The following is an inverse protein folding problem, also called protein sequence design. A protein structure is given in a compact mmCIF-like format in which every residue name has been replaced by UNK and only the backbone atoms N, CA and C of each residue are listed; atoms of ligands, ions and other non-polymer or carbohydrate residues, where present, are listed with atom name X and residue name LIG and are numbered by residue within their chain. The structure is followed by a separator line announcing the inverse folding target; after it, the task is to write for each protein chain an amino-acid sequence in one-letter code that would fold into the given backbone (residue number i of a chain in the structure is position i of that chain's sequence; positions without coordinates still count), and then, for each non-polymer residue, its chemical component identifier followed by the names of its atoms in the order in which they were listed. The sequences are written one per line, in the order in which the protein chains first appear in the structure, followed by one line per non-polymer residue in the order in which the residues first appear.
data_IF_467364050841
#
_entry.id   IF_467364050841
#
_cell.length_a   1.000
_cell.length_b   1.000
_cell.length_c   1.000
_cell.angle_alpha   90.00
_cell.angle_beta   90.00
_cell.angle_gamma   90.00
#
_symmetry.space_group_name_H-M   'P 1'
#
loop_
_entity.id
_entity.type
_entity.pdbx_description
1 polymer ?
#
# COMPACT_ATOMS: atom_id res chain seq x y z
N UNK A 1 14.46 7.38 22.51
CA UNK A 1 14.54 6.54 21.56
C UNK A 1 13.25 6.81 20.97
N UNK A 2 11.84 6.86 21.02
CA UNK A 2 10.58 7.32 20.59
C UNK A 2 10.66 8.92 20.20
N UNK A 3 10.82 9.95 21.13
CA UNK A 3 11.28 11.08 20.92
C UNK A 3 12.39 11.48 20.03
N UNK A 4 13.52 10.86 20.10
CA UNK A 4 14.44 11.16 19.05
C UNK A 4 13.61 10.82 17.48
N UNK A 5 13.27 9.54 17.14
CA UNK A 5 12.36 9.52 15.90
C UNK A 5 11.43 10.98 15.48
N UNK A 6 10.89 10.93 16.29
CA UNK A 6 9.63 11.74 16.34
C UNK A 6 9.61 13.11 15.92
N UNK A 7 11.14 13.65 16.77
CA UNK A 7 11.86 15.02 16.07
C UNK A 7 12.33 15.13 14.29
N UNK A 8 13.28 13.98 14.50
CA UNK A 8 14.24 13.42 13.03
C UNK A 8 13.01 13.43 11.95
N UNK A 9 12.02 13.20 11.98
CA UNK A 9 10.58 12.52 11.12
C UNK A 9 10.01 14.45 10.67
N UNK A 10 10.78 15.58 11.53
CA UNK A 10 9.88 17.02 11.16
C UNK A 10 11.36 17.61 10.40
N UNK A 11 12.42 16.50 9.81
CA UNK A 11 13.26 16.86 8.64
C UNK A 11 12.59 16.12 7.19
N UNK A 12 12.33 17.11 6.50
CA UNK A 12 11.71 16.63 5.41
C UNK A 12 12.17 15.80 4.83
N UNK A 13 13.77 15.43 4.55
CA UNK A 13 14.70 14.39 3.53
C UNK A 13 14.28 13.53 4.45
N UNK A 14 14.09 13.45 5.91
CA UNK A 14 14.58 11.88 7.02
C UNK A 14 13.07 11.29 7.04
N UNK A 15 11.96 12.36 6.31
CA UNK A 15 10.45 11.83 6.53
C UNK A 15 10.33 11.32 5.23
N UNK A 16 10.62 11.52 4.44
CA UNK A 16 9.97 11.18 2.86
C UNK A 16 10.94 9.61 3.09
N UNK A 17 12.48 9.77 3.56
CA UNK A 17 13.52 8.37 3.46
C UNK A 17 12.55 7.42 4.68
N UNK A 18 11.94 7.99 5.08
CA UNK A 18 11.70 6.86 6.40
C UNK A 18 10.32 6.43 5.77
N UNK A 19 9.32 7.02 5.07
CA UNK A 19 8.28 6.60 4.49
C UNK A 19 8.67 5.53 3.22
N UNK A 20 9.74 5.70 2.78
CA UNK A 20 10.15 4.99 1.28
C UNK A 20 9.95 3.18 2.24
N UNK A 21 10.81 3.25 3.92
CA UNK A 21 10.87 1.73 4.18
C UNK A 21 9.82 1.23 4.73
N UNK A 22 8.82 1.75 4.79
CA UNK A 22 7.74 1.56 5.98
C UNK A 22 6.43 1.73 5.46
N UNK A 23 6.22 2.07 4.48
CA UNK A 23 4.48 2.11 3.09
C UNK A 23 4.09 1.23 3.54
N UNK A 24 3.07 1.40 3.68
CA UNK A 24 1.69 0.39 4.37
C UNK A 24 0.34 0.59 3.64
N UNK A 25 -0.01 -0.73 3.19
CA UNK A 25 -1.79 0.01 2.76
C UNK A 25 -1.37 -1.06 0.95
N UNK A 26 -2.47 -0.45 0.13
CA UNK A 26 -2.60 -0.88 -0.93
C UNK A 26 -1.77 -0.85 -2.04
N UNK A 27 -1.30 -2.21 -3.35
CA UNK A 27 -0.45 -1.66 -3.80
C UNK A 27 -1.10 -2.50 -5.49
N UNK A 28 -1.81 -1.01 -6.17
CA UNK A 28 -2.28 -1.37 -7.11
C UNK A 28 -1.75 -2.13 -8.40
N UNK A 29 -0.06 -2.23 -8.48
CA UNK A 29 0.74 -2.22 -9.24
C UNK A 29 1.41 -3.43 -9.24
N UNK A 30 1.70 -3.75 -7.75
CA UNK A 30 2.50 -4.99 -7.31
C UNK A 30 1.42 -6.29 -8.47
N UNK A 31 1.09 -6.67 -8.72
CA UNK A 31 1.13 -7.62 -9.51
C UNK A 31 2.27 -7.37 -10.96
N UNK A 32 2.55 -6.85 -11.33
CA UNK A 32 3.83 -6.38 -12.15
C UNK A 32 5.21 -7.19 -11.87
N UNK A 33 4.94 -7.58 -10.91
CA UNK A 33 6.55 -7.87 -9.94
C UNK A 33 6.47 -9.98 -9.71
N UNK A 34 5.15 -10.15 -10.11
CA UNK A 34 4.76 -11.71 -9.66
C UNK A 34 5.73 -12.99 -10.71
N UNK A 35 6.40 -12.24 -11.60
CA UNK A 35 6.63 -13.00 -13.01
C UNK A 35 8.42 -12.63 -13.07
N UNK A 36 8.62 -11.13 -12.36
CA UNK A 36 9.64 -11.01 -12.39
C UNK A 36 11.18 -11.17 -11.79
N UNK A 37 12.56 -11.36 -12.11
CA UNK A 37 13.47 -11.57 -11.75
C UNK A 37 13.46 -13.41 -11.28
N UNK A 38 12.98 -14.26 -11.95
CA UNK A 38 12.98 -15.58 -11.29
C UNK A 38 14.12 -15.85 -11.80
N UNK A 39 14.97 -15.65 -12.72
CA UNK A 39 16.24 -15.92 -12.89
C UNK A 39 17.47 -15.23 -12.07
N UNK A 40 17.14 -14.45 -11.73
CA UNK A 40 18.23 -13.94 -10.43
C UNK A 40 18.40 -15.06 -9.14
N UNK A 41 19.59 -14.61 -8.40
CA UNK A 41 20.40 -15.59 -7.36
C UNK A 41 18.74 -15.60 -6.45
N UNK A 42 18.63 -14.36 -6.08
CA UNK A 42 17.56 -14.81 -4.92
C UNK A 42 15.92 -14.24 -5.35
N UNK A 43 15.39 -14.87 -6.15
CA UNK A 43 14.12 -14.37 -6.69
C UNK A 43 13.29 -13.95 -5.14
N UNK A 44 12.80 -14.18 -4.23
CA UNK A 44 11.98 -14.26 -3.00
C UNK A 44 12.69 -12.53 -2.73
N UNK A 45 14.00 -12.21 -2.43
CA UNK A 45 14.38 -11.12 -1.79
C UNK A 45 14.21 -10.06 -3.25
N UNK A 46 14.38 -10.34 -4.59
CA UNK A 46 13.79 -9.50 -5.44
C UNK A 46 12.54 -9.21 -5.57
N UNK A 47 11.41 -10.30 -5.03
CA UNK A 47 10.08 -9.77 -4.93
C UNK A 47 9.39 -8.86 -4.03
N UNK A 48 9.90 -9.35 -2.76
CA UNK A 48 9.77 -8.01 -1.80
C UNK A 48 10.48 -6.59 -1.67
N UNK A 49 11.86 -6.42 -2.69
CA UNK A 49 12.39 -5.36 -3.10
C UNK A 49 10.93 -4.13 -4.22
N UNK A 50 10.95 -5.58 -4.92
CA UNK A 50 9.69 -5.19 -6.24
C UNK A 50 8.29 -4.62 -5.43
N UNK A 51 7.92 -5.19 -4.55
CA UNK A 51 7.00 -4.41 -4.29
C UNK A 51 6.86 -3.04 -3.22
N UNK A 52 8.13 -3.60 -3.11
CA UNK A 52 8.06 -2.04 -2.02
C UNK A 52 8.73 -0.63 -2.95
N UNK A 53 9.36 -1.20 -4.25
CA UNK A 53 9.61 0.15 -5.10
C UNK A 53 8.31 0.26 -6.03
N UNK A 54 7.43 -0.98 -6.27
CA UNK A 54 6.21 -0.75 -7.11
C UNK A 54 5.14 0.60 -6.33
N UNK A 55 5.16 0.36 -4.69
CA UNK A 55 4.60 1.41 -3.61
C UNK A 55 5.10 2.55 -3.57
N UNK A 56 6.69 2.80 -3.60
CA UNK A 56 7.74 3.70 -3.54
C UNK A 56 7.49 4.46 -4.85
N UNK A 57 7.11 4.02 -5.60
CA UNK A 57 6.73 5.04 -7.41
C UNK A 57 5.46 5.93 -7.14
N UNK A 58 4.36 5.20 -6.33
CA UNK A 58 2.96 5.39 -6.45
C UNK A 58 3.12 6.91 -5.65
N UNK A 59 3.59 6.55 -4.06
CA UNK A 59 3.83 7.18 -2.89
C UNK A 59 4.81 8.67 -3.55
N UNK A 60 5.67 8.43 -4.44
CA UNK A 60 6.52 9.32 -4.76
C UNK A 60 5.89 10.41 -5.85
N UNK A 61 5.03 9.99 -6.15
CA UNK A 61 3.98 10.56 -7.90
C UNK A 61 3.25 11.07 -6.68
N UNK A 62 2.22 10.54 -5.62
CA UNK A 62 1.29 11.36 -4.41
C UNK A 62 1.75 12.48 -3.75
N UNK A 63 3.03 12.30 -3.59
CA UNK A 63 3.90 13.40 -2.98
C UNK A 63 4.05 14.53 -3.92
N UNK A 64 4.10 14.23 -5.28
CA UNK A 64 4.57 15.60 -6.12
C UNK A 64 3.31 16.12 -6.71
N UNK A 65 2.69 15.48 -6.46
CA UNK A 65 0.72 15.80 -6.67
C UNK A 65 0.39 17.52 -6.02
N UNK A 66 0.75 16.64 -4.55
CA UNK A 66 0.63 17.49 -3.31
C UNK A 66 1.31 18.74 -2.86
N UNK A 67 2.58 18.68 -3.24
CA UNK A 67 3.86 19.07 -3.04
C UNK A 67 4.26 19.88 -4.20
N UNK A 68 4.35 19.96 -5.07
CA UNK A 68 4.35 20.37 -6.40
C UNK A 68 5.27 19.52 -6.78
N UNK A 69 5.35 20.27 -8.51
CA UNK A 69 6.76 19.31 -9.41
C UNK A 69 7.89 20.08 -9.25
N UNK A 70 8.16 21.06 -8.68
CA UNK A 70 9.63 21.87 -8.58
C UNK A 70 10.37 20.80 -7.24
N UNK A 71 9.47 20.00 -6.42
CA UNK A 71 10.62 18.50 -5.61
C UNK A 71 10.74 17.19 -6.52
N UNK A 72 10.15 17.38 -8.05
CA UNK A 72 9.76 16.07 -8.25
C UNK A 72 11.47 15.57 -8.73
N UNK A 73 12.21 16.46 -9.39
CA UNK A 73 13.76 16.16 -9.58
C UNK A 73 14.39 15.03 -8.16
N UNK A 74 14.03 15.78 -7.10
CA UNK A 74 14.55 15.77 -5.71
C UNK A 74 13.59 14.25 -5.42
N UNK A 75 12.78 14.23 -5.82
CA UNK A 75 12.29 12.97 -4.84
C UNK A 75 12.46 11.68 -5.96
N UNK A 76 12.51 11.82 -7.19
CA UNK A 76 12.80 10.69 -8.12
C UNK A 76 14.29 10.32 -7.65
N UNK A 77 15.01 11.51 -7.48
CA UNK A 77 16.49 10.97 -7.27
C UNK A 77 16.97 9.92 -5.76
N UNK A 78 15.86 10.63 -4.82
CA UNK A 78 15.75 9.69 -3.59
C UNK A 78 15.24 8.49 -3.77
N UNK A 79 14.37 8.30 -4.15
CA UNK A 79 13.62 7.09 -4.67
C UNK A 79 15.21 6.15 -5.63
N UNK A 80 15.46 6.33 -6.56
CA UNK A 80 16.62 6.14 -7.12
C UNK A 80 17.90 5.43 -6.34
N UNK A 81 18.03 7.17 -5.76
CA UNK A 81 19.36 5.93 -4.63
C UNK A 81 18.91 5.34 -3.73
N UNK A 82 17.81 5.30 -3.09
CA UNK A 82 17.09 4.14 -1.89
C UNK A 82 17.28 3.06 -2.94
N UNK A 83 16.62 2.51 -3.86
CA UNK A 83 16.49 1.49 -4.74
C UNK A 83 17.80 0.62 -4.58
N UNK A 84 19.51 2.08 -5.22
CA UNK A 84 20.61 1.60 -5.55
C UNK A 84 21.16 0.87 -3.94
N UNK A 85 21.08 1.94 -3.14
CA UNK A 85 21.16 1.38 -1.49
C UNK A 85 20.57 -0.21 -1.26
N UNK A 86 19.50 0.10 -1.59
CA UNK A 86 18.98 -1.54 -0.79
C UNK A 86 19.70 -2.52 -1.43
N UNK A 87 20.10 -2.49 -2.94
CA UNK A 87 20.35 -3.53 -3.79
C UNK A 87 21.84 -3.49 -3.16
N UNK A 88 22.47 -2.45 -3.55
CA UNK A 88 24.32 -2.65 -2.69
C UNK A 88 24.03 -3.39 -1.30
N UNK A 89 23.20 -3.03 -0.62
CA UNK A 89 23.27 -3.40 0.98
C UNK A 89 22.91 -4.92 0.83
N UNK A 90 22.48 -5.83 0.61
CA UNK A 90 21.50 -6.47 0.30
C UNK A 90 22.62 -8.52 0.83
N UNK A 91 24.00 -8.09 0.62
CA UNK A 91 24.43 -9.12 0.82
C UNK A 91 26.35 -8.94 1.15
N UNK A 92 26.80 -9.47 1.78
CA UNK A 92 28.16 -9.19 2.11
C UNK A 92 29.21 -9.59 1.37
N UNK A 93 29.12 -10.45 -0.05
CA UNK A 93 29.45 -10.83 -1.14
C UNK A 93 28.76 -10.46 -2.63
N UNK A 94 29.29 -9.26 -2.10
CA UNK A 94 28.21 -8.83 -3.47
C UNK A 94 29.12 -9.12 -5.25
N UNK A 95 28.51 -9.40 -5.63
CA UNK A 95 28.66 -10.13 -7.46
C UNK A 95 28.26 -8.66 -7.95
N UNK A 96 29.01 -8.00 -8.70
CA UNK A 96 28.29 -6.82 -9.45
C UNK A 96 27.24 -6.82 -10.53
N UNK A 97 27.64 -8.02 -10.95
CA UNK A 97 27.09 -8.27 -11.90
C UNK A 97 25.48 -8.88 -11.97
N UNK A 98 25.40 -9.45 -10.19
CA UNK A 98 23.72 -10.18 -9.77
C UNK A 98 23.51 -8.57 -9.02
N UNK A 99 24.08 -7.05 -9.01
CA UNK A 99 23.47 -6.08 -9.00
C UNK A 99 23.33 -5.43 -10.04
N UNK A 100 23.47 -5.54 -11.07
CA UNK A 100 22.94 -4.96 -12.61
C UNK A 100 22.25 -5.74 -12.69
N UNK A 101 21.43 -6.69 -12.82
CA UNK A 101 20.98 -7.23 -13.30
C UNK A 101 19.45 -7.20 -12.49
N UNK A 102 19.62 -7.19 -11.09
CA UNK A 102 18.60 -6.72 -10.33
C UNK A 102 18.16 -5.19 -10.29
N UNK A 103 19.22 -4.56 -10.44
CA UNK A 103 19.10 -2.86 -10.86
C UNK A 103 17.87 -2.75 -12.33
N UNK A 104 18.31 -3.73 -13.25
CA UNK A 104 18.00 -3.37 -14.90
C UNK A 104 16.54 -4.12 -14.65
N UNK A 105 16.08 -4.90 -14.35
CA UNK A 105 15.06 -5.63 -13.64
C UNK A 105 14.05 -4.90 -12.94
N UNK A 106 14.74 -4.21 -12.10
CA UNK A 106 13.49 -3.09 -11.14
C UNK A 106 13.23 -2.18 -12.19
N UNK A 107 14.09 -1.80 -13.28
CA UNK A 107 13.97 -0.72 -13.77
C UNK A 107 12.91 -0.63 -14.86
N UNK A 108 12.85 -2.00 -15.23
CA UNK A 108 11.73 -2.34 -16.37
C UNK A 108 10.57 -2.74 -15.59
N UNK A 109 10.16 -3.18 -14.30
CA UNK A 109 8.78 -2.41 -13.61
C UNK A 109 8.57 -1.42 -13.40
N UNK A 110 9.84 -0.17 -13.35
CA UNK A 110 9.66 1.14 -12.96
C UNK A 110 8.57 1.30 -14.31
N UNK A 111 9.65 1.28 -15.36
CA UNK A 111 8.83 1.38 -16.87
C UNK A 111 7.46 0.81 -17.08
N UNK A 112 7.21 -0.11 -16.71
CA UNK A 112 5.96 -0.99 -16.72
C UNK A 112 4.99 0.02 -16.05
N UNK A 113 5.22 0.69 -14.74
CA UNK A 113 4.20 1.20 -13.89
C UNK A 113 4.18 2.62 -14.44
N UNK A 114 5.23 3.20 -15.13
CA UNK A 114 5.29 4.49 -15.80
C UNK A 114 4.12 4.22 -16.63
N UNK A 115 4.29 3.01 -17.73
CA UNK A 115 3.40 3.12 -18.80
C UNK A 115 1.89 2.96 -18.52
N UNK A 116 1.40 1.71 -17.36
CA UNK A 116 0.12 1.93 -16.85
C UNK A 116 -0.41 3.18 -16.53
N UNK A 117 0.33 3.96 -15.75
CA UNK A 117 0.42 5.79 -14.66
C UNK A 117 -0.46 6.24 -16.21
N UNK A 118 0.28 6.13 -17.33
CA UNK A 118 0.22 7.40 -18.04
C UNK A 118 -1.24 6.59 -18.99
N UNK A 119 -1.07 5.50 -19.85
CA UNK A 119 -2.50 4.75 -20.38
C UNK A 119 -3.53 5.08 -19.52
N UNK A 120 -3.59 5.00 -17.74
CA UNK A 120 -4.87 5.30 -16.50
C UNK A 120 -5.22 6.77 -16.97
N UNK A 121 -4.37 8.02 -17.89
CA UNK A 121 -4.40 9.57 -17.68
C UNK A 121 -3.61 9.84 -16.85
N UNK A 122 -2.41 9.23 -16.21
CA UNK A 122 -1.52 10.16 -15.05
C UNK A 122 -0.74 11.17 -15.93
N UNK A 123 -0.86 12.57 -15.25
CA UNK A 123 -0.01 13.46 -15.82
C UNK A 123 1.42 12.95 -15.90
N UNK A 124 2.30 13.10 -16.71
CA UNK A 124 3.72 13.04 -16.72
C UNK A 124 4.53 13.48 -16.46
N UNK A 125 3.89 14.70 -16.08
CA UNK A 125 4.73 15.74 -15.46
C UNK A 125 4.95 15.09 -13.49
N UNK A 126 4.29 14.34 -13.46
CA UNK A 126 4.27 13.72 -11.68
C UNK A 126 5.23 12.58 -12.00
N UNK A 127 5.81 11.93 -13.20
CA UNK A 127 6.62 10.56 -13.40
C UNK A 127 7.88 10.78 -13.00
N UNK A 128 8.73 9.91 -12.74
CA UNK A 128 10.02 9.90 -12.75
C UNK A 128 10.79 9.49 -14.18
N UNK A 129 11.85 10.16 -14.75
CA UNK A 129 12.79 9.63 -15.72
C UNK A 129 13.50 8.21 -15.34
N UNK A 130 13.57 7.33 -15.75
CA UNK A 130 13.94 6.11 -15.34
C UNK A 130 15.41 6.00 -16.24
N UNK A 131 15.42 6.64 -17.06
CA UNK A 131 16.71 7.03 -18.09
C UNK A 131 18.25 6.49 -17.83
N UNK A 132 18.31 6.97 -16.61
CA UNK A 132 19.82 7.11 -16.09
C UNK A 132 19.92 6.11 -14.60
N UNK A 133 18.86 5.34 -14.90
CA UNK A 133 19.15 4.20 -13.32
C UNK A 133 20.35 3.48 -13.69
N UNK A 134 20.45 3.18 -14.71
CA UNK A 134 21.55 1.51 -15.44
C UNK A 134 22.89 2.19 -15.43
N UNK A 135 22.83 3.24 -15.69
CA UNK A 135 24.54 4.26 -16.10
C UNK A 135 25.13 4.72 -14.63
N UNK A 136 24.07 5.04 -14.28
CA UNK A 136 24.48 6.23 -13.05
C UNK A 136 25.60 5.25 -11.49
N UNK A 137 26.54 6.22 -11.29
CA UNK A 137 27.52 5.02 -10.44
C UNK A 137 27.14 5.10 -9.01
N UNK A 138 27.44 4.48 -7.94
CA UNK A 138 26.26 4.31 -6.92
C UNK A 138 27.08 5.23 -5.60
N UNK A 139 28.34 5.58 -6.03
CA UNK A 139 28.84 6.59 -5.08
C UNK A 139 28.36 8.46 -5.98
N UNK A 140 28.59 8.75 -6.62
CA UNK A 140 28.11 9.75 -7.61
C UNK A 140 26.60 9.84 -6.81
N UNK A 141 25.59 8.80 -6.82
CA UNK A 141 23.98 9.03 -6.36
C UNK A 141 24.47 9.30 -4.75
N UNK A 142 25.26 8.84 -4.13
CA UNK A 142 25.17 8.59 -2.80
C UNK A 142 25.48 10.23 -2.19
N UNK A 143 26.67 10.60 -3.22
CA UNK A 143 26.72 12.18 -3.27
C UNK A 143 26.19 12.89 -3.48
N UNK A 144 25.31 12.95 -4.39
CA UNK A 144 23.83 13.78 -4.98
C UNK A 144 22.95 13.78 -4.09
N UNK A 145 22.56 12.64 -3.03
CA UNK A 145 21.72 12.35 -2.02
C UNK A 145 22.35 13.16 -1.16
N UNK A 146 23.09 13.03 -0.36
CA UNK A 146 24.20 13.95 0.72
C UNK A 146 23.78 14.95 0.61
N UNK A 147 24.28 15.96 -0.58
CA UNK A 147 24.28 17.57 -1.28
C UNK A 147 22.60 17.75 -1.24
N UNK A 148 21.50 16.88 -1.82
CA UNK A 148 20.57 17.64 -2.18
C UNK A 148 19.76 17.59 -0.69
N UNK A 149 20.03 16.55 0.27
CA UNK A 149 19.37 16.53 1.88
C UNK A 149 19.93 17.72 2.20
N UNK A 150 20.91 17.65 2.24
CA UNK A 150 22.04 18.99 2.71
C UNK A 150 20.75 20.54 2.37
N UNK A 151 20.61 20.29 1.12
CA UNK A 151 19.91 21.54 0.39
C UNK A 151 18.29 21.99 1.11
N UNK A 152 17.63 20.32 1.07
CA UNK A 152 16.39 20.86 1.32
C UNK A 152 16.15 20.74 3.04
N UNK A 153 16.96 20.11 3.90
CA UNK A 153 17.01 20.24 5.36
C UNK A 153 17.30 21.73 6.01
N UNK A 154 18.09 22.39 4.80
CA UNK A 154 18.76 23.69 5.33
C UNK A 154 17.69 24.52 6.11
N UNK A 155 16.55 24.95 5.49
CA UNK A 155 15.52 26.05 6.11
C UNK A 155 15.25 25.15 6.94
N UNK A 156 14.88 23.80 7.12
CA UNK A 156 13.85 23.48 8.39
C UNK A 156 14.94 23.14 9.53
N UNK A 157 16.46 23.27 9.10
CA UNK A 157 17.36 23.47 10.76
C UNK A 157 16.90 25.08 11.26
N UNK A 158 17.60 25.74 10.23
CA UNK A 158 17.37 27.51 10.64
C UNK A 158 16.36 27.32 11.37
N UNK A 159 14.94 27.18 10.73
CA UNK A 159 14.14 27.58 11.89
C UNK A 159 13.84 26.67 12.86
N UNK A 160 14.63 25.45 13.16
CA UNK A 160 14.57 24.51 14.55
C UNK A 160 15.60 25.12 15.47
N UNK A 161 16.55 25.49 14.42
CA UNK A 161 18.00 26.25 15.87
C UNK A 161 17.61 27.78 16.14
N UNK A 162 17.21 28.70 15.54
CA UNK A 162 17.21 29.74 15.55
C UNK A 162 16.05 30.34 16.23
N UNK A 163 14.83 29.83 16.65
CA UNK A 163 13.99 30.01 17.77
C UNK A 163 14.15 29.45 19.51
N UNK A 164 14.38 30.46 20.37
CA UNK A 164 14.46 29.71 21.90
C UNK A 164 13.58 28.82 22.49
N UNK A 165 14.15 28.19 22.91
CA UNK A 165 13.33 27.14 23.84
C UNK A 165 12.68 25.91 22.91
N UNK A 166 13.08 25.86 21.77
CA UNK A 166 12.97 24.71 21.11
C UNK A 166 12.41 23.42 21.82
N UNK A 167 11.97 22.61 21.70
CA UNK A 167 11.73 21.56 21.98
C UNK A 167 12.78 20.42 20.92
N UNK A 168 13.33 19.33 21.54
CA UNK A 168 14.16 19.10 20.91
C UNK A 168 15.28 19.52 20.16
N UNK A 169 15.69 20.59 20.55
CA UNK A 169 17.12 21.50 19.79
C UNK A 169 18.33 20.87 19.31
N UNK A 170 18.93 19.70 20.85
CA UNK A 170 19.96 19.11 20.62
C UNK A 170 20.36 18.10 19.43
N UNK A 171 18.59 17.35 19.38
CA UNK A 171 18.71 16.43 18.31
C UNK A 171 19.11 17.04 16.82
N UNK A 172 18.51 18.33 16.84
CA UNK A 172 18.52 19.12 14.84
C UNK A 172 19.84 19.83 14.93
N UNK A 173 20.62 20.18 16.06
CA UNK A 173 21.74 20.18 15.81
C UNK A 173 23.01 19.26 15.32
N UNK A 174 22.51 18.00 16.62
CA UNK A 174 23.52 16.89 15.98
C UNK A 174 23.41 16.48 14.48
N UNK A 175 22.06 16.34 14.28
CA UNK A 175 21.92 16.65 12.74
C UNK A 175 22.73 17.53 12.11
N UNK A 176 22.52 18.74 12.35
CA UNK A 176 23.42 19.51 11.30
C UNK A 176 24.99 19.46 11.62
N UNK A 177 25.37 19.03 12.72
CA UNK A 177 26.54 19.10 12.76
C UNK A 177 27.24 17.70 12.04
N UNK A 178 26.71 17.06 11.79
CA UNK A 178 26.74 15.73 11.04
C UNK A 178 26.77 15.64 9.76
N UNK A 179 25.68 16.63 9.23
CA UNK A 179 25.36 17.30 7.87
C UNK A 179 26.19 18.07 7.34
N UNK A 180 26.98 19.33 8.25
CA UNK A 180 27.92 19.97 7.90
C UNK A 180 28.95 19.39 6.84
N UNK A 181 29.15 18.06 7.01
CA UNK A 181 30.61 17.66 5.56
C UNK A 181 30.17 17.96 4.14
N UNK A 182 28.75 17.44 4.33
CA UNK A 182 27.68 17.76 2.41
C UNK A 182 28.21 19.30 1.95
N UNK A 183 27.84 20.14 2.67
CA UNK A 183 28.47 21.55 1.89
C UNK A 183 29.67 21.57 1.81
N UNK A 184 30.75 20.84 2.34
CA UNK A 184 32.00 20.89 1.47
C UNK A 184 31.50 20.77 -0.12
N UNK A 185 30.89 19.41 -0.88
CA UNK A 185 30.72 19.29 -1.97
C UNK A 185 29.85 20.23 -2.55
N UNK A 186 28.30 20.54 -2.09
CA UNK A 186 27.41 21.72 -2.27
C UNK A 186 28.80 22.83 -2.84
N UNK A 187 29.60 23.36 -2.30
CA UNK A 187 30.24 24.25 -2.39
C UNK A 187 31.52 23.81 -3.63
N UNK A 188 31.88 22.96 -3.65
CA UNK A 188 32.69 23.01 -4.44
C UNK A 188 32.06 22.55 -6.23
N UNK A 189 30.90 21.96 -6.04
CA UNK A 189 29.76 21.54 -7.11
C UNK A 189 28.89 22.80 -7.81
N UNK A 190 28.62 23.58 -6.64
CA UNK A 190 27.15 24.49 -7.13
C UNK A 190 27.62 26.07 -6.56
N UNK A 191 28.51 26.28 -5.96
CA UNK A 191 28.75 27.80 -6.10
C UNK A 191 30.62 28.16 -6.15
N UNK A 192 31.44 27.41 -6.11
CA UNK A 192 32.59 27.59 -6.35
C UNK A 192 32.78 28.41 -7.83
N UNK A 193 33.21 29.44 -8.05
CA UNK A 193 33.40 30.59 -9.17
C UNK A 193 33.90 29.67 -10.47
N UNK A 194 33.22 29.29 -11.23
CA UNK A 194 33.94 28.41 -12.80
C UNK A 194 33.34 27.13 -12.31
N UNK A 195 32.69 26.61 -11.32
CA UNK A 195 31.75 25.22 -11.29
C UNK A 195 31.06 24.73 -12.53
N UNK A 196 30.75 23.41 -12.58
CA UNK A 196 30.15 22.86 -13.79
C UNK A 196 29.01 22.51 -12.78
N UNK A 197 27.78 23.45 -12.70
CA UNK A 197 26.55 23.13 -11.85
C UNK A 197 25.50 21.96 -12.63
N UNK A 198 26.30 21.43 -13.22
CA UNK A 198 25.34 20.14 -14.26
C UNK A 198 25.06 19.34 -13.26
N UNK A 199 26.28 18.65 -12.64
CA UNK A 199 25.93 17.74 -11.03
C UNK A 199 25.37 18.43 -9.90
N UNK A 200 24.78 19.88 -9.79
CA UNK A 200 24.31 20.46 -8.68
C UNK A 200 23.06 20.31 -8.33
N UNK A 201 22.51 19.71 -7.01
CA UNK A 201 21.42 18.96 -6.97
C UNK A 201 20.33 19.89 -7.66
N UNK A 202 18.94 20.52 -7.99
CA UNK A 202 18.29 21.47 -8.19
C UNK A 202 17.71 22.12 -7.06
N UNK A 203 17.54 21.69 -5.70
CA UNK A 203 17.66 22.23 -4.68
C UNK A 203 18.85 23.16 -4.50
N UNK A 204 19.61 22.71 -4.69
CA UNK A 204 21.23 23.55 -3.89
C UNK A 204 21.54 24.87 -5.35
N UNK A 205 20.93 24.63 -6.88
CA UNK A 205 21.08 26.10 -7.45
C UNK A 205 20.79 27.10 -6.80
N UNK A 206 19.76 27.46 -6.26
CA UNK A 206 19.07 28.63 -6.17
C UNK A 206 19.78 29.58 -4.29
N UNK A 207 20.20 28.79 -3.72
CA UNK A 207 20.20 29.29 -2.13
C UNK A 207 21.59 28.93 -1.42
N UNK A 208 22.41 29.53 -1.30
CA UNK A 208 23.49 29.70 -0.03
C UNK A 208 23.58 29.58 1.52
N UNK A 209 23.35 27.84 1.49
CA UNK A 209 22.87 27.10 2.54
C UNK A 209 23.99 27.04 3.46
N UNK A 210 24.79 28.15 3.96
CA UNK A 210 25.87 28.08 4.48
C UNK A 210 26.18 27.55 6.11
N UNK A 211 26.31 26.69 6.54
CA UNK A 211 25.99 25.43 7.55
C UNK A 211 26.47 26.68 8.59
N UNK A 212 27.77 27.59 8.87
CA UNK A 212 28.12 28.56 9.51
C UNK A 212 27.37 29.84 10.02
N UNK A 213 26.36 29.99 9.28
CA UNK A 213 24.68 31.30 9.43
C UNK A 213 24.33 30.68 10.31
N UNK A 214 23.71 29.35 9.67
CA UNK A 214 23.07 28.76 11.00
C UNK A 214 23.43 29.02 12.33
N UNK A 215 24.90 28.25 12.26
CA UNK A 215 25.54 27.94 13.76
C UNK A 215 25.69 29.34 14.70
N UNK A 216 26.20 30.12 13.88
CA UNK A 216 26.18 31.81 14.15
C UNK A 216 24.95 32.39 14.81
N UNK A 217 23.69 31.81 14.66
CA UNK A 217 22.48 32.26 14.83
C UNK A 217 21.70 31.38 15.78
N UNK A 218 22.40 30.44 16.64
CA UNK A 218 21.89 29.56 16.98
C UNK A 218 21.62 30.05 18.93
N UNK A 219 19.83 29.92 18.90
CA UNK A 219 19.41 30.26 19.89
C UNK A 219 19.14 29.35 20.85
N UNK A 220 20.01 28.26 20.71
CA UNK A 220 19.49 27.02 21.66
C UNK A 220 19.91 26.72 23.06
N UNK A 221 19.19 26.66 24.07
CA UNK A 221 19.68 26.83 25.36
C UNK A 221 20.51 25.70 26.06
N UNK A 222 19.94 24.34 25.22
CA UNK A 222 20.67 23.53 25.80
C UNK A 222 20.93 21.95 25.00
N UNK A 223 22.36 23.18 24.52
CA UNK A 223 23.20 22.18 23.33
C UNK A 223 23.65 21.86 24.52
N UNK A 224 24.43 20.31 23.80
CA UNK A 224 25.32 19.20 24.39
C UNK A 224 26.69 20.03 24.17
N UNK A 225 27.39 20.31 25.50
CA UNK A 225 28.69 20.02 25.57
C UNK A 225 29.01 18.87 24.54
N UNK A 226 30.15 19.32 23.94
CA UNK A 226 30.25 18.26 22.33
C UNK A 226 30.92 16.96 23.59
N UNK A 227 30.07 16.14 23.73
CA UNK A 227 30.92 14.98 24.66
C UNK A 227 31.13 14.16 23.61
N UNK A 228 32.53 13.93 23.48
CA UNK A 228 33.46 13.52 23.26
C UNK A 228 32.51 11.82 22.42
N UNK A 229 32.22 11.25 21.47
CA UNK A 229 31.53 10.18 21.76
C UNK A 229 32.06 8.93 21.83
N UNK A 230 32.20 8.13 23.21
CA UNK A 230 31.93 6.80 22.32
C UNK A 230 31.74 5.94 23.59
N UNK A 231 30.28 5.88 23.89
CA UNK A 231 30.10 4.42 24.96
C UNK A 231 30.73 3.26 23.57
N UNK A 232 31.80 2.84 24.27
CA UNK A 232 32.35 1.86 23.01
C UNK A 232 31.45 0.62 23.49
N UNK A 233 30.78 0.66 22.81
CA UNK A 233 29.65 -0.83 23.44
C UNK A 233 31.17 -1.84 23.13
N UNK A 234 31.50 -3.05 24.01
CA UNK A 234 33.13 -4.24 23.82
C UNK A 234 32.51 -4.32 22.28
N UNK A 235 33.65 -5.31 21.32
CA UNK A 235 33.02 -5.64 20.53
C UNK A 235 32.33 -6.91 20.46
N UNK A 236 32.56 -7.79 21.73
CA UNK A 236 31.99 -8.61 22.29
C UNK A 236 30.48 -8.21 22.42
N UNK A 237 29.73 -6.87 23.31
CA UNK A 237 28.62 -6.51 23.27
C UNK A 237 27.84 -6.44 21.87
N UNK A 238 28.56 -5.66 20.81
CA UNK A 238 28.07 -5.78 19.59
C UNK A 238 27.85 -6.77 18.97
N UNK A 239 28.76 -8.18 19.11
CA UNK A 239 28.70 -9.41 18.40
C UNK A 239 27.27 -10.20 19.05
N UNK A 240 27.20 -10.02 20.50
CA UNK A 240 25.98 -10.73 21.07
C UNK A 240 24.59 -10.10 20.70
N UNK A 241 24.56 -8.96 20.48
CA UNK A 241 23.25 -7.73 19.57
C UNK A 241 23.43 -8.54 18.63
N UNK A 242 24.01 -8.35 17.46
CA UNK A 242 24.07 -9.30 16.55
C UNK A 242 23.48 -10.92 16.38
N UNK A 243 24.40 -11.63 17.06
CA UNK A 243 23.97 -12.77 17.02
C UNK A 243 22.24 -13.07 17.68
N UNK A 244 22.05 -12.65 18.33
CA UNK A 244 20.68 -11.79 18.94
C UNK A 244 19.62 -11.77 18.22
N UNK A 245 19.98 -10.59 17.40
CA UNK A 245 19.30 -10.26 16.29
C UNK A 245 19.32 -11.56 15.04
N UNK A 246 20.13 -12.01 14.89
CA UNK A 246 20.14 -13.15 13.53
C UNK A 246 19.64 -14.52 13.90
N UNK A 247 19.58 -14.92 15.53
CA UNK A 247 18.80 -15.84 15.85
C UNK A 247 17.46 -15.80 16.13
N UNK A 248 16.79 -14.85 16.55
CA UNK A 248 15.56 -13.89 16.20
C UNK A 248 15.10 -13.88 14.74
N UNK A 249 16.13 -13.61 14.04
CA UNK A 249 15.63 -13.22 12.62
C UNK A 249 15.63 -14.57 11.66
N UNK A 250 16.38 -15.49 11.96
CA UNK A 250 16.29 -17.21 11.91
C UNK A 250 14.84 -17.93 12.36
N UNK A 251 14.32 -17.58 13.16
CA UNK A 251 13.13 -17.92 13.68
C UNK A 251 12.23 -17.22 13.20
N UNK A 252 12.27 -15.79 13.25
CA UNK A 252 11.14 -15.12 12.23
C UNK A 252 10.79 -15.77 11.01
N UNK A 253 12.27 -16.13 10.09
CA UNK A 253 12.11 -17.04 8.88
C UNK A 253 11.70 -18.47 8.91
N UNK A 254 11.79 -19.43 10.36
CA UNK A 254 11.48 -20.63 10.33
C UNK A 254 9.94 -20.58 10.38
N UNK A 255 9.57 -19.44 11.26
CA UNK A 255 7.88 -19.37 11.70
C UNK A 255 7.69 -18.84 10.15
N UNK A 256 8.01 -18.37 9.26
CA UNK A 256 7.41 -17.77 7.94
C UNK A 256 7.98 -19.11 7.04
N UNK A 257 8.65 -19.66 7.61
CA UNK A 257 8.71 -20.92 6.36
C UNK A 257 8.06 -22.43 6.54
N UNK A 258 7.44 -21.95 7.69
CA UNK A 258 6.33 -23.10 8.00
C UNK A 258 4.93 -22.36 7.03
N UNK A 259 4.32 -22.89 6.11
CA UNK A 259 3.09 -22.63 6.25
C UNK A 259 2.19 -22.76 6.60
N UNK A 260 1.60 -21.31 7.35
CA UNK A 260 0.60 -21.66 8.27
C UNK A 260 -0.65 -22.41 7.07
N UNK A 261 -1.38 -23.26 7.67
CA UNK A 261 -2.38 -24.20 6.85
C UNK A 261 -1.39 -25.46 5.79
N UNK A 262 -1.22 -26.29 6.90
CA UNK A 262 -1.08 -27.57 6.26
C UNK A 262 -2.06 -28.61 6.90
N UNK A 263 -2.94 -29.13 5.83
CA UNK A 263 -3.79 -30.00 5.82
C UNK A 263 -3.62 -31.18 7.47
N UNK A 264 -2.87 -31.62 7.93
CA UNK A 264 -1.96 -32.20 9.01
C UNK A 264 -2.40 -31.73 10.12
N UNK A 265 -2.66 -30.74 10.58
CA UNK A 265 -2.48 -29.90 11.63
C UNK A 265 -3.78 -30.09 12.63
N UNK A 266 -3.82 -31.02 13.51
CA UNK A 266 -4.44 -30.83 14.44
C UNK A 266 -5.81 -29.51 14.69
N UNK A 267 -5.33 -28.79 14.68
CA UNK A 267 -5.94 -27.35 14.89
C UNK A 267 -7.16 -27.16 13.91
N UNK A 268 -6.44 -27.57 12.43
CA UNK A 268 -7.23 -27.18 11.18
C UNK A 268 -8.78 -28.38 11.39
N UNK A 269 -8.24 -30.19 11.59
CA UNK A 269 -9.14 -30.72 12.06
C UNK A 269 -10.02 -30.66 12.52
N UNK A 270 -9.94 -29.76 14.03
CA UNK A 270 -11.13 -29.04 14.70
C UNK A 270 -11.74 -28.00 14.52
N UNK A 271 -11.06 -27.02 13.69
CA UNK A 271 -11.47 -25.86 12.99
C UNK A 271 -12.50 -26.32 11.81
N UNK A 272 -12.60 -27.44 11.09
CA UNK A 272 -13.46 -28.29 10.22
C UNK A 272 -14.42 -29.28 10.75
N UNK A 273 -14.11 -29.73 12.12
CA UNK A 273 -15.03 -30.48 12.99
C UNK A 273 -16.46 -29.57 13.55
N UNK A 274 -16.05 -28.31 13.84
CA UNK A 274 -16.84 -27.01 14.62
C UNK A 274 -17.34 -26.27 13.31
N UNK A 275 -16.98 -26.22 12.19
CA UNK A 275 -17.50 -25.81 11.10
C UNK A 275 -18.52 -26.36 10.56
N UNK A 276 -18.40 -28.05 10.20
CA UNK A 276 -19.73 -28.55 9.88
C UNK A 276 -20.86 -28.78 10.70
N UNK A 277 -20.09 -28.78 12.66
CA UNK A 277 -21.02 -28.98 13.56
C UNK A 277 -22.07 -27.66 13.28
N UNK A 278 -21.59 -26.67 13.30
CA UNK A 278 -22.06 -25.09 13.28
C UNK A 278 -23.16 -25.00 12.28
N UNK A 279 -22.82 -25.92 11.33
CA UNK A 279 -23.31 -25.91 9.95
C UNK A 279 -24.69 -26.73 10.03
N UNK A 280 -24.20 -28.05 11.05
CA UNK A 280 -25.72 -28.72 11.10
C UNK A 280 -26.63 -28.32 12.26
N UNK A 281 -25.90 -27.79 13.12
CA UNK A 281 -26.94 -27.09 13.66
C UNK A 281 -27.92 -25.65 13.41
N UNK A 282 -27.26 -24.79 12.34
CA UNK A 282 -27.65 -23.92 11.82
C UNK A 282 -29.13 -24.29 10.82
N UNK A 283 -29.03 -25.58 10.44
CA UNK A 283 -30.00 -26.15 9.23
C UNK A 283 -30.90 -26.73 10.50
N UNK A 284 -30.84 -27.20 11.59
CA UNK A 284 -31.54 -27.57 12.73
C UNK A 284 -32.49 -26.77 13.10
N UNK A 285 -31.41 -25.35 13.17
CA UNK A 285 -32.91 -24.57 14.20
C UNK A 285 -33.28 -23.81 12.72
N UNK A 286 -32.88 -23.70 11.48
CA UNK A 286 -33.42 -23.00 10.43
C UNK A 286 -35.12 -24.26 10.33
N UNK A 287 -34.37 -25.63 10.25
CA UNK A 287 -36.23 -26.43 10.28
C UNK A 287 -36.95 -26.44 10.72
N UNK A 288 -36.89 -26.21 12.37
CA UNK A 288 -37.57 -26.05 13.43
C UNK A 288 -37.92 -24.54 13.51
N UNK A 289 -37.54 -23.25 13.35
CA UNK A 289 -38.26 -22.08 13.01
C UNK A 289 -38.63 -21.60 11.67
N UNK A 290 -37.71 -21.82 10.66
CA UNK A 290 -38.60 -21.67 9.41
C UNK A 290 -39.99 -23.01 8.80
N UNK A 291 -41.15 -22.35 8.78
CA UNK A 291 -42.65 -23.23 8.44
C UNK A 291 -42.08 -23.89 7.30
N UNK A 292 -40.63 -24.35 7.03
CA UNK A 292 -40.23 -25.37 5.71
C UNK A 292 -40.90 -26.84 5.48
N UNK A 293 -41.14 -27.08 6.24
CA UNK A 293 -42.19 -28.64 6.80
C UNK A 293 -43.46 -28.52 5.77
N UNK A 294 -44.12 -27.20 5.96
CA UNK A 294 -45.63 -26.77 4.85
C UNK A 294 -44.82 -26.56 3.66
N UNK A 295 -43.82 -25.80 3.26
CA UNK A 295 -43.43 -25.26 1.54
C UNK A 295 -43.07 -26.50 1.39
N UNK A 296 -42.21 -27.48 1.92
CA UNK A 296 -42.08 -28.78 0.97
C UNK A 296 -43.46 -29.54 1.12
N UNK A 297 -44.20 -30.03 1.90
CA UNK A 297 -45.45 -30.73 2.03
C UNK A 297 -46.67 -29.63 0.88
N UNK A 298 -46.50 -28.34 0.73
CA UNK A 298 -47.40 -27.84 -0.39
C UNK A 298 -46.40 -27.89 -1.69
N UNK A 299 -45.81 -28.27 -2.05
CA UNK A 299 -44.92 -28.31 -3.05
C UNK A 299 -44.82 -30.36 -3.59
N UNK A 300 -45.08 -31.11 -2.20
CA UNK A 300 -45.14 -32.27 -2.51
C UNK A 300 -46.64 -32.79 -2.94
N UNK A 301 -47.69 -31.86 -2.54
CA UNK A 301 -49.08 -31.99 -2.86
C UNK A 301 -49.60 -31.31 -4.33
N UNK A 302 -48.56 -30.34 -4.51
CA UNK A 302 -48.80 -29.59 -5.94
C UNK A 302 -48.16 -31.01 -6.75
N UNK A 303 -47.22 -31.55 -6.54
CA UNK A 303 -46.84 -32.81 -7.33
C UNK A 303 -47.50 -33.85 -7.31
N UNK A 304 -48.46 -34.14 -6.28
CA UNK A 304 -49.54 -35.32 -6.00
C UNK A 304 -51.12 -35.16 -6.98
N UNK A 305 -51.29 -34.14 -7.12
CA UNK A 305 -52.22 -33.13 -7.97
C UNK A 305 -52.01 -33.25 -9.51
N UNK A 306 -50.72 -33.13 -9.71
CA UNK A 306 -50.22 -33.64 -11.19
C UNK A 306 -50.17 -34.57 -11.80
N UNK A 307 -50.60 -35.69 -10.83
CA UNK A 307 -50.16 -37.07 -11.29
C UNK A 307 -51.11 -37.49 -11.05
N UNK A 308 -52.36 -37.20 -10.41
CA UNK A 308 -53.77 -37.80 -10.84
C UNK A 308 -54.51 -37.47 -11.75
N UNK A 309 -54.05 -36.47 -12.80
CA UNK A 309 -54.78 -36.21 -13.60
C UNK A 309 -54.11 -36.47 -15.43
N UNK A 310 -53.68 -37.63 -15.16
CA UNK A 310 -53.54 -38.19 -16.32
C UNK A 310 -53.33 -39.64 -16.60
N UNK A 311 -54.28 -39.97 -16.08
CA UNK A 311 -55.03 -41.75 -15.85
C UNK A 311 -56.80 -41.31 -15.37
N UNK A 312 -57.46 -41.05 -16.92
CA UNK A 312 -58.59 -42.01 -17.58
C UNK A 312 -59.09 -40.97 -18.73
N UNK A 313 -59.49 -41.66 -19.69
CA UNK A 313 -60.37 -41.28 -21.00
C UNK A 313 -60.80 -42.53 -21.06
N UNK A 314 -62.34 -42.18 -21.49
CA UNK A 314 -63.39 -42.46 -22.27
C UNK A 314 -63.98 -43.93 -21.80
N UNK A 315 -65.42 -43.77 -21.96
CA UNK A 315 -66.53 -42.67 -22.28
C UNK A 315 -67.90 -43.35 -21.50
N UNK A 316 -68.88 -42.42 -21.26
CA UNK A 316 -70.02 -42.41 -21.78
C UNK A 316 -71.15 -41.58 -21.26
N UNK A 317 -71.87 -40.84 -21.72
CA UNK A 317 -73.40 -40.67 -21.90
C UNK A 317 -74.00 -39.65 -20.57
N UNK A 318 -74.20 -38.60 -20.69
CA UNK A 318 -75.26 -37.52 -20.79
C UNK A 318 -75.92 -37.18 -19.45
N UNK A 319 -76.42 -35.75 -19.95
CA UNK A 319 -77.57 -34.71 -19.40
C UNK A 319 -77.02 -33.35 -18.22
N UNK A 320 -76.90 -32.23 -18.54
CA UNK A 320 -77.32 -31.38 -18.28
C UNK A 320 -77.03 -30.57 -16.83
N UNK A 321 -76.36 -29.52 -17.15
CA UNK A 321 -76.56 -28.41 -16.59
C UNK A 321 -75.63 -27.11 -15.84
N UNK A 322 -75.95 -26.27 -17.01
CA UNK A 322 -75.74 -24.64 -16.51
C UNK A 322 -74.05 -24.29 -15.89
N UNK A 323 -73.17 -23.41 -17.05
CA UNK A 323 -73.04 -21.95 -17.11
C UNK A 323 -72.39 -21.20 -15.82
N UNK A 324 -71.81 -20.34 -15.93
CA UNK A 324 -71.04 -19.95 -16.48
C UNK A 324 -69.71 -19.10 -16.00
N UNK A 325 -68.81 -19.52 -17.12
CA UNK A 325 -67.33 -18.44 -16.50
C UNK A 325 -67.26 -17.37 -16.78
N UNK A 326 -67.01 -16.44 -15.82
CA UNK A 326 -66.64 -14.86 -16.35
C UNK A 326 -65.14 -14.53 -15.56
N UNK A 327 -64.47 -14.83 -16.65
CA UNK A 327 -63.03 -14.17 -16.79
C UNK A 327 -62.79 -12.67 -16.83
N UNK A 328 -61.87 -11.51 -16.58
CA UNK A 328 -61.80 -10.59 -16.89
C UNK A 328 -61.75 -9.14 -16.65
N UNK A 329 -61.20 -8.21 -16.12
CA UNK A 329 -60.65 -6.82 -16.49
C UNK A 329 -62.26 -5.96 -16.38
N UNK A 330 -62.65 -5.34 -15.21
CA UNK A 330 -63.21 -4.47 -15.38
C UNK A 330 -62.45 -2.47 -15.31
N UNK A 331 -62.46 -2.07 -16.40
CA UNK A 331 -62.06 -0.69 -16.38
C UNK A 331 -63.64 -0.22 -17.74
N UNK A 332 -64.21 0.74 -16.49
CA UNK A 332 -65.43 1.82 -17.14
C UNK A 332 -65.68 1.82 -18.20
N UNK A 333 -67.37 1.52 -18.49
CA UNK A 333 -68.18 2.35 -19.42
C UNK A 333 -69.39 2.29 -18.67
N UNK A 334 -69.83 3.07 -18.99
CA UNK A 334 -71.08 4.30 -17.94
C UNK A 334 -72.12 4.03 -17.90
N UNK A 335 -72.91 4.21 -16.38
CA UNK A 335 -74.12 3.62 -16.13
C UNK A 335 -75.61 4.40 -17.01
N UNK A 336 -76.22 3.31 -17.59
CA UNK A 336 -77.16 3.91 -17.90
C UNK A 336 -78.73 3.33 -17.09
N UNK A 337 -79.21 4.09 -16.17
CA UNK A 337 -80.36 3.56 -15.52
C UNK A 337 -81.89 4.45 -15.90
N UNK A 338 -82.35 3.52 -16.01
CA UNK A 338 -84.44 3.81 -16.58
C UNK A 338 -84.96 3.41 -15.53
N UNK A 339 -85.82 3.93 -15.30
CA UNK A 339 -86.86 4.12 -13.69
C UNK A 339 -88.24 3.31 -14.02
N UNK A 340 -88.71 2.72 -12.72
CA UNK A 340 -90.17 2.27 -12.52
C UNK A 340 -91.03 1.52 -13.24
N UNK A 341 -92.05 1.03 -12.58
CA UNK A 341 -92.63 0.79 -11.61
C UNK A 341 -93.42 -0.57 -11.46
N UNK A 342 -94.29 -0.44 -9.97
CA UNK A 342 -94.92 -1.55 -9.24
C UNK A 342 -96.28 -2.02 -9.78
N UNK A 343 -96.43 -3.37 -9.56
CA UNK A 343 -97.99 -3.02 -8.73
C UNK A 343 -98.01 -4.61 -8.66
N UNK A 344 -98.35 -5.20 -7.60
CA UNK A 344 -99.18 -5.93 -6.72
C UNK A 344 -100.52 -6.65 -7.18
N UNK A 345 -101.67 -7.28 -6.49
CA UNK A 345 -101.14 -8.14 -5.74
C UNK A 345 -102.16 -9.89 -5.51
N UNK A 346 -101.69 -10.44 -5.16
CA UNK A 346 -102.38 -12.09 -4.09
C UNK A 346 -103.58 -12.02 -4.63
N UNK A 347 -103.77 -13.43 -4.59
CA UNK A 347 -104.72 -13.94 -3.83
C UNK A 347 -104.44 -15.66 -3.62
#
# INVERSE_FOLDING_TARGET
MVDEISALKQIESLSFDYELDNLNGRCDYCSLCNNSGNHLKNPFSFQLLCHRLVKNIDYTRSTIVINGTHLKEKRCEDVIYWMHNYVNNMNNKTDKNEISNIIKELKKIWDEVNRKLQSNGSDPSHMCDTSKINTIIFDELKRKKTMSDYCQNSDTLHAKLTVRNKVNCSIYYDYSTKTKGAYKNVFEECYKFGANTANCPYLCKNKKNDPDIILNDLKCTNIPVPEIPKKIITQEECNAETDRLKSDLEKALQAANNPSFNFSDPRVVLLILFTLWGIFITFFFLYKITPFSSWIRNNLIKKKIVRDNFDEHIDDESIYAYSDIANSTMQNVGYNISYNSEWSPSL
#
